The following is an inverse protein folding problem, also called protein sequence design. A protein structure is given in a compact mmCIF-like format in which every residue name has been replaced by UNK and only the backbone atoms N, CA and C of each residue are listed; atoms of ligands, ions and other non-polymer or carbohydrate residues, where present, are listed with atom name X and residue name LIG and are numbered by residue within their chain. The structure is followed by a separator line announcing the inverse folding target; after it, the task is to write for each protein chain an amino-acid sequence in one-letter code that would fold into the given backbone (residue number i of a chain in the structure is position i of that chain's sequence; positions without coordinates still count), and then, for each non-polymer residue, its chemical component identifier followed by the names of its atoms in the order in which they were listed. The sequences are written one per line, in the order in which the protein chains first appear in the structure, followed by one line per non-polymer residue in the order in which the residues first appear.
data_IF_609209599625
#
_entry.id   IF_609209599625
#
_cell.length_a   1.000
_cell.length_b   1.000
_cell.length_c   1.000
_cell.angle_alpha   90.00
_cell.angle_beta   90.00
_cell.angle_gamma   90.00
#
_symmetry.space_group_name_H-M   'P 1'
#
loop_
_entity.id
_entity.type
_entity.pdbx_description
1 polymer ?
#
# COMPACT_ATOMS: atom_id res chain seq x y z
N UNK A 1 -27.23 34.11 -6.56
CA UNK A 1 -27.70 33.03 -6.81
C UNK A 1 -26.77 32.03 -6.86
N UNK A 2 -27.16 30.76 -6.45
CA UNK A 2 -27.20 29.54 -6.21
C UNK A 2 -27.76 29.03 -7.54
N UNK A 3 -26.41 28.48 -8.62
CA UNK A 3 -26.62 27.58 -9.51
C UNK A 3 -26.82 25.97 -8.88
N UNK A 4 -27.85 25.76 -8.16
CA UNK A 4 -28.18 23.96 -8.05
C UNK A 4 -28.41 23.60 -9.49
N UNK A 5 -27.63 22.89 -10.08
CA UNK A 5 -28.13 21.79 -11.37
C UNK A 5 -27.95 20.45 -10.70
N UNK A 6 -29.08 20.22 -10.58
CA UNK A 6 -29.57 19.00 -10.12
C UNK A 6 -29.67 17.68 -10.99
N UNK A 7 -30.30 18.48 -12.32
CA UNK A 7 -29.64 17.19 -13.46
C UNK A 7 -28.77 16.98 -13.99
N UNK A 8 -28.66 15.62 -14.31
CA UNK A 8 -27.37 14.78 -15.30
C UNK A 8 -26.86 15.69 -16.36
N UNK A 9 -26.11 16.05 -16.61
CA UNK A 9 -25.05 16.81 -17.67
C UNK A 9 -24.48 15.90 -18.31
N UNK A 10 -24.78 15.87 -20.06
CA UNK A 10 -23.94 15.67 -21.10
C UNK A 10 -23.13 16.63 -21.82
N UNK A 11 -21.76 16.11 -21.94
CA UNK A 11 -21.10 16.79 -22.60
C UNK A 11 -20.78 16.89 -24.17
N UNK A 12 -21.49 17.28 -25.29
CA UNK A 12 -20.94 16.63 -26.11
C UNK A 12 -20.68 17.48 -27.02
N UNK A 13 -19.68 18.18 -26.65
CA UNK A 13 -18.77 19.24 -27.18
C UNK A 13 -17.68 19.96 -26.04
N UNK A 14 -16.26 20.46 -26.28
CA UNK A 14 -15.28 20.36 -25.70
C UNK A 14 -15.54 21.95 -24.91
N UNK A 15 -15.67 22.14 -23.52
CA UNK A 15 -16.39 22.87 -22.61
C UNK A 15 -15.41 23.04 -21.48
N UNK A 16 -15.45 24.53 -20.92
CA UNK A 16 -14.56 24.51 -19.70
C UNK A 16 -15.89 24.48 -18.29
N UNK A 17 -15.26 23.95 -17.24
CA UNK A 17 -16.38 24.10 -16.27
C UNK A 17 -16.03 25.32 -15.02
N UNK A 18 -16.63 25.91 -14.53
CA UNK A 18 -16.60 26.87 -13.37
C UNK A 18 -18.03 26.69 -12.25
N UNK A 19 -17.58 25.78 -11.05
CA UNK A 19 -18.92 25.98 -10.33
C UNK A 19 -18.85 27.17 -9.33
N UNK A 20 -18.14 28.19 -9.40
CA UNK A 20 -17.89 29.54 -8.34
C UNK A 20 -17.75 28.87 -7.26
N UNK A 21 -17.75 28.06 -6.99
CA UNK A 21 -17.82 27.04 -5.05
C UNK A 21 -19.58 26.62 -5.03
N UNK A 22 -20.35 26.27 -6.49
CA UNK A 22 -21.59 25.57 -6.12
C UNK A 22 -21.36 24.34 -6.73
N UNK A 23 -22.04 23.12 -5.56
CA UNK A 23 -22.21 22.02 -5.64
C UNK A 23 -23.29 21.38 -6.98
N UNK A 24 -22.68 20.83 -8.18
CA UNK A 24 -23.41 20.07 -8.94
C UNK A 24 -24.21 19.09 -8.37
N UNK A 25 -25.73 18.58 -8.57
CA UNK A 25 -26.02 17.89 -7.93
C UNK A 25 -26.25 16.27 -8.85
N UNK A 26 -26.31 17.01 -10.19
CA UNK A 26 -26.60 15.35 -11.07
C UNK A 26 -25.28 14.87 -11.58
N UNK A 27 -25.24 13.82 -12.21
CA UNK A 27 -23.97 13.49 -12.72
C UNK A 27 -23.12 14.63 -14.00
N UNK A 28 -22.13 14.05 -14.36
CA UNK A 28 -21.60 14.75 -15.26
C UNK A 28 -21.23 13.45 -16.21
N UNK A 29 -21.53 13.52 -17.75
CA UNK A 29 -21.07 12.19 -18.27
C UNK A 29 -20.17 12.90 -19.46
N UNK A 30 -18.96 12.68 -19.60
CA UNK A 30 -18.22 13.09 -20.88
C UNK A 30 -18.41 11.69 -21.91
N UNK A 31 -19.01 11.49 -23.28
CA UNK A 31 -19.24 10.75 -24.28
C UNK A 31 -19.48 10.81 -25.30
N UNK A 32 -17.97 12.06 -25.78
CA UNK A 32 -17.99 12.44 -27.13
C UNK A 32 -16.57 12.23 -27.52
N UNK A 33 -15.96 11.64 -28.60
CA UNK A 33 -14.88 11.81 -28.90
C UNK A 33 -14.00 12.74 -29.28
N UNK A 34 -12.67 12.75 -28.83
CA UNK A 34 -11.93 13.88 -29.26
C UNK A 34 -11.75 15.27 -28.86
N UNK A 35 -13.20 15.40 -27.74
CA UNK A 35 -13.74 16.49 -26.98
C UNK A 35 -13.10 16.59 -25.30
N UNK A 36 -12.35 18.14 -25.13
CA UNK A 36 -11.76 17.87 -23.75
C UNK A 36 -12.95 18.56 -22.58
N UNK A 37 -13.23 18.21 -21.70
CA UNK A 37 -13.92 18.98 -20.68
C UNK A 37 -12.43 19.42 -19.52
N UNK A 38 -12.44 21.00 -19.27
CA UNK A 38 -11.63 21.33 -18.61
C UNK A 38 -12.10 22.03 -17.40
N UNK A 39 -11.71 22.33 -15.74
CA UNK A 39 -11.76 22.68 -15.14
C UNK A 39 -11.36 24.33 -14.98
N UNK A 40 -11.61 25.02 -14.38
CA UNK A 40 -11.14 26.56 -14.13
C UNK A 40 -11.22 26.32 -12.88
N UNK A 41 -11.93 25.92 -11.67
CA UNK A 41 -11.84 26.00 -10.99
C UNK A 41 -12.02 25.21 -9.67
N UNK A 42 -12.10 24.70 -8.26
CA UNK A 42 -12.23 23.58 -7.58
C UNK A 42 -13.91 23.32 -8.23
N UNK A 43 -13.94 21.98 -8.23
CA UNK A 43 -14.93 21.20 -8.19
C UNK A 43 -15.60 20.31 -7.67
N UNK A 44 -16.83 20.82 -7.53
CA UNK A 44 -18.25 19.86 -6.52
C UNK A 44 -18.96 19.48 -7.59
N UNK A 45 -19.17 18.04 -7.28
CA UNK A 45 -19.98 16.76 -7.54
C UNK A 45 -20.87 16.24 -6.48
N UNK A 46 -22.30 15.97 -6.22
CA UNK A 46 -23.10 15.24 -5.18
C UNK A 46 -23.39 13.69 -5.75
N UNK A 47 -22.28 13.34 -7.17
CA UNK A 47 -22.73 12.37 -8.12
C UNK A 47 -21.66 12.02 -8.70
N UNK A 48 -21.86 10.79 -9.68
CA UNK A 48 -20.30 10.41 -10.56
C UNK A 48 -20.48 11.57 -11.28
N UNK A 49 -18.72 11.43 -11.92
CA UNK A 49 -18.11 11.43 -12.90
C UNK A 49 -17.85 10.40 -14.20
N UNK A 50 -18.99 10.52 -15.01
CA UNK A 50 -18.97 9.30 -15.83
C UNK A 50 -18.52 9.44 -16.69
N UNK A 51 -17.24 8.88 -16.98
CA UNK A 51 -15.83 9.43 -17.95
C UNK A 51 -15.83 7.92 -19.31
N UNK A 52 -16.86 8.27 -19.91
CA UNK A 52 -17.26 6.76 -21.24
C UNK A 52 -16.14 6.86 -22.44
N UNK A 53 -15.53 8.48 -22.87
CA UNK A 53 -14.94 8.92 -23.66
C UNK A 53 -14.37 10.07 -23.66
N UNK A 54 -13.40 10.85 -23.92
CA UNK A 54 -12.48 11.87 -24.58
C UNK A 54 -11.71 12.01 -23.12
N UNK A 55 -11.67 13.52 -23.31
CA UNK A 55 -10.06 13.84 -21.84
C UNK A 55 -11.21 14.58 -20.87
N UNK A 56 -11.28 14.42 -19.52
CA UNK A 56 -11.40 15.22 -18.78
C UNK A 56 -9.80 15.97 -18.20
N UNK A 57 -9.76 16.91 -18.36
CA UNK A 57 -8.44 17.54 -17.36
C UNK A 57 -8.66 18.47 -16.10
N UNK A 58 -8.61 18.25 -15.23
CA UNK A 58 -8.55 18.45 -13.71
C UNK A 58 -7.86 20.39 -13.48
N UNK A 59 -6.76 20.12 -14.42
CA UNK A 59 -5.95 21.63 -14.66
C UNK A 59 -5.82 21.77 -13.05
N UNK A 60 -5.06 21.41 -12.44
CA UNK A 60 -4.85 21.33 -11.05
C UNK A 60 -5.97 21.92 -10.04
N UNK A 61 -6.85 21.54 -10.25
CA UNK A 61 -8.03 21.89 -9.53
C UNK A 61 -8.20 20.97 -8.69
N UNK A 62 -9.01 21.07 -7.26
CA UNK A 62 -9.47 20.01 -6.64
C UNK A 62 -10.94 19.28 -7.08
N UNK A 63 -10.80 18.27 -7.17
CA UNK A 63 -12.27 17.38 -7.26
C UNK A 63 -12.55 16.92 -6.32
N UNK A 64 -14.07 17.47 -5.88
CA UNK A 64 -15.09 16.60 -4.63
C UNK A 64 -16.21 15.87 -5.32
N UNK A 65 -16.02 14.51 -5.58
CA UNK A 65 -17.61 13.77 -6.07
C UNK A 65 -17.84 12.86 -5.41
N UNK A 66 -18.84 12.12 -5.53
CA UNK A 66 -19.46 10.90 -5.27
C UNK A 66 -18.96 9.60 -5.58
N UNK A 67 -18.04 10.11 -6.83
CA UNK A 67 -16.77 9.18 -7.57
C UNK A 67 -16.82 9.02 -9.01
N UNK A 68 -15.51 8.34 -9.42
CA UNK A 68 -15.23 8.45 -11.01
C UNK A 68 -15.87 7.37 -11.38
N UNK A 69 -16.35 6.99 -12.26
CA UNK A 69 -16.77 5.52 -13.38
C UNK A 69 -16.64 5.47 -14.24
N UNK A 70 -15.64 4.72 -15.24
CA UNK A 70 -16.02 4.68 -16.70
C UNK A 70 -16.93 3.74 -17.24
N UNK A 71 -18.12 3.49 -16.72
CA UNK A 71 -19.33 2.62 -16.84
C UNK A 71 -19.02 1.64 -17.76
N UNK A 72 -18.17 0.87 -18.05
CA UNK A 72 -17.37 -0.19 -18.63
C UNK A 72 -17.16 -0.25 -20.01
N UNK A 73 -17.07 1.92 -20.48
CA UNK A 73 -16.11 1.78 -21.26
C UNK A 73 -15.40 1.17 -21.88
N UNK A 74 -15.03 0.79 -23.47
CA UNK A 74 -13.91 0.56 -23.71
C UNK A 74 -13.17 1.75 -24.52
N UNK A 75 -13.84 2.46 -24.75
CA UNK A 75 -13.33 4.05 -25.73
C UNK A 75 -11.97 4.81 -25.32
N UNK A 76 -11.60 5.26 -25.91
CA UNK A 76 -10.41 6.20 -25.49
C UNK A 76 -10.52 7.18 -24.81
N UNK A 77 -10.18 7.98 -23.58
CA UNK A 77 -10.22 8.52 -22.58
C UNK A 77 -9.14 9.00 -22.07
N UNK A 78 -9.17 9.94 -21.66
CA UNK A 78 -7.54 10.43 -20.96
C UNK A 78 -7.93 11.37 -19.60
N UNK A 79 -7.65 10.80 -18.17
CA UNK A 79 -7.80 11.44 -17.35
C UNK A 79 -6.55 11.87 -17.22
N UNK A 80 -6.14 13.06 -16.77
CA UNK A 80 -5.61 14.47 -16.49
C UNK A 80 -5.99 15.03 -15.18
N UNK A 81 -5.31 14.14 -14.12
CA UNK A 81 -5.66 14.66 -12.75
C UNK A 81 -4.84 15.87 -12.25
N UNK A 82 -4.25 16.46 -12.36
CA UNK A 82 -3.41 17.49 -12.16
C UNK A 82 -2.57 17.44 -10.98
N UNK A 83 -2.35 18.16 -10.33
CA UNK A 83 -1.88 18.40 -8.69
C UNK A 83 -3.15 18.07 -7.42
N UNK A 84 -4.30 18.74 -8.04
CA UNK A 84 -5.17 18.28 -6.63
C UNK A 84 -5.50 17.45 -6.04
N UNK A 85 -6.30 17.60 -5.30
CA UNK A 85 -6.94 16.73 -4.62
C UNK A 85 -8.41 16.11 -4.46
N UNK A 86 -8.26 15.22 -5.40
CA UNK A 86 -9.45 14.34 -5.86
C UNK A 86 -10.47 13.85 -4.09
N UNK A 87 -11.13 14.11 -4.03
CA UNK A 87 -11.93 13.75 -2.80
C UNK A 87 -12.96 12.83 -3.06
N UNK A 88 -13.36 11.44 -2.67
CA UNK A 88 -13.88 10.73 -3.31
C UNK A 88 -15.17 10.61 -1.76
N UNK A 89 -16.37 10.45 -2.26
CA UNK A 89 -17.63 10.91 -0.89
C UNK A 89 -18.51 9.67 -1.26
N UNK A 90 -18.22 8.53 -2.18
CA UNK A 90 -18.99 7.70 -1.93
C UNK A 90 -19.11 7.09 -0.87
N UNK A 91 -20.43 6.68 -0.51
CA UNK A 91 -20.99 6.08 1.04
C UNK A 91 -20.93 4.22 1.12
N UNK A 92 -20.51 3.67 0.19
CA UNK A 92 -20.09 2.41 -0.40
C UNK A 92 -20.22 1.84 -2.32
N UNK A 93 -20.09 0.73 -2.08
CA UNK A 93 -19.18 -0.05 -3.56
C UNK A 93 -17.94 1.04 -3.89
N UNK A 94 -18.11 0.72 -5.18
CA UNK A 94 -16.93 1.39 -6.43
C UNK A 94 -16.75 3.01 -6.50
N UNK A 95 -15.91 3.42 -5.45
CA UNK A 95 -15.93 5.13 -6.07
C UNK A 95 -15.23 5.52 -6.68
N UNK A 96 -13.97 4.62 -6.90
CA UNK A 96 -13.34 4.69 -7.78
C UNK A 96 -13.11 3.50 -8.91
N UNK A 97 -13.71 4.01 -9.83
CA UNK A 97 -14.28 2.91 -10.60
C UNK A 97 -14.04 2.84 -12.37
N UNK A 98 -12.38 2.44 -12.35
CA UNK A 98 -11.66 2.77 -13.25
C UNK A 98 -11.30 0.94 -13.76
N UNK A 99 -11.63 0.28 -13.32
CA UNK A 99 -11.45 -1.43 -13.60
C UNK A 99 -11.41 -1.85 -15.18
N UNK A 100 -11.96 -0.87 -15.77
CA UNK A 100 -11.77 -1.06 -17.59
C UNK A 100 -10.89 -0.31 -18.08
N UNK A 101 -9.77 -1.03 -18.36
CA UNK A 101 -8.33 0.10 -18.47
C UNK A 101 -8.35 -0.02 -19.82
N UNK A 102 -9.24 -0.99 -21.30
CA UNK A 102 -9.14 -0.64 -22.41
C UNK A 102 -9.07 1.03 -23.01
N UNK A 103 -8.38 1.31 -23.35
CA UNK A 103 -9.01 2.95 -23.96
C UNK A 103 -8.83 3.73 -23.20
N UNK A 104 -8.37 3.20 -21.83
CA UNK A 104 -8.19 4.72 -20.47
C UNK A 104 -6.67 4.97 -20.64
N UNK A 105 -6.41 5.88 -20.49
CA UNK A 105 -5.15 6.73 -20.08
C UNK A 105 -5.09 7.41 -18.75
N UNK A 106 -4.45 7.35 -18.01
CA UNK A 106 -4.55 8.20 -16.48
C UNK A 106 -3.01 8.72 -16.32
N UNK A 107 -3.04 10.03 -16.39
CA UNK A 107 -1.97 11.05 -15.68
C UNK A 107 -2.09 11.67 -15.00
N UNK A 108 -1.95 10.85 -13.49
CA UNK A 108 -2.00 11.29 -12.18
C UNK A 108 -1.18 12.40 -11.89
N UNK A 109 -0.02 12.45 -12.41
CA UNK A 109 0.99 13.85 -12.17
C UNK A 109 1.10 13.80 -10.48
N UNK A 110 0.85 14.97 -10.17
CA UNK A 110 1.10 14.84 -8.25
C UNK A 110 -0.08 14.71 -7.70
N UNK A 111 -0.98 14.46 -8.21
CA UNK A 111 -2.80 14.55 -7.49
C UNK A 111 -2.58 13.23 -6.03
N UNK A 112 -3.45 13.80 -5.45
CA UNK A 112 -3.89 12.85 -3.99
C UNK A 112 -5.50 12.18 -4.43
N UNK A 113 -5.85 11.04 -4.18
CA UNK A 113 -7.12 10.39 -4.43
C UNK A 113 -7.29 10.09 -2.91
N UNK A 114 -8.43 10.93 -1.89
CA UNK A 114 -8.44 10.78 -0.68
C UNK A 114 -9.97 10.16 -0.97
N UNK A 115 -10.58 9.00 0.15
CA UNK A 115 -11.77 8.17 0.24
C UNK A 115 -11.97 9.14 1.71
N UNK A 116 -13.00 9.56 1.90
CA UNK A 116 -13.44 10.40 3.42
C UNK A 116 -14.88 9.84 4.04
N UNK A 117 -15.60 9.61 3.25
CA UNK A 117 -16.51 8.38 3.93
C UNK A 117 -16.56 7.86 4.82
N UNK A 118 -16.72 8.26 6.53
CA UNK A 118 -16.50 7.16 7.78
C UNK A 118 -18.05 6.64 7.71
N UNK A 119 -18.63 6.06 7.12
CA UNK A 119 -19.65 5.14 6.64
C UNK A 119 -19.40 3.72 7.18
N UNK A 120 -19.93 2.80 7.53
CA UNK A 120 -19.35 1.30 7.97
C UNK A 120 -19.46 0.70 6.74
N UNK A 121 -20.07 1.30 5.96
CA UNK A 121 -20.24 0.10 4.43
C UNK A 121 -18.81 -0.15 3.82
N UNK A 122 -18.79 -1.50 3.09
CA UNK A 122 -17.28 -1.39 2.06
C UNK A 122 -17.38 -0.89 1.10
N UNK A 123 -15.86 -0.28 0.85
CA UNK A 123 -15.61 0.14 -0.01
C UNK A 123 -15.00 -0.47 -1.17
N UNK A 124 -15.39 -0.07 -2.74
CA UNK A 124 -13.81 -0.19 -3.38
C UNK A 124 -12.74 0.71 -4.19
N UNK A 125 -11.88 0.63 -4.34
CA UNK A 125 -11.16 1.17 -4.94
C UNK A 125 -10.61 0.05 -6.35
N UNK A 126 -11.11 0.39 -7.20
CA UNK A 126 -11.02 -0.07 -8.54
C UNK A 126 -9.98 0.73 -9.65
N UNK A 127 -8.38 -0.03 -9.21
CA UNK A 127 -8.03 1.16 -10.12
C UNK A 127 -7.30 0.65 -11.68
N UNK A 128 -7.51 -0.26 -12.05
CA UNK A 128 -7.50 -0.41 -12.81
C UNK A 128 -5.99 -1.42 -13.91
N UNK A 129 -5.27 -1.15 -12.71
CA UNK A 129 -3.76 -1.14 -13.31
C UNK A 129 -2.63 -0.35 -13.46
N UNK A 130 -3.66 1.05 -13.10
CA UNK A 130 -2.62 1.95 -13.65
C UNK A 130 -1.71 2.53 -12.72
N UNK A 131 -0.74 3.72 -12.74
CA UNK A 131 0.06 4.17 -11.65
C UNK A 131 -0.94 5.76 -11.70
N UNK A 132 -0.98 5.74 -10.39
CA UNK A 132 -1.39 6.72 -9.12
C UNK A 132 -0.45 7.95 -8.56
N UNK A 133 -0.70 9.01 -7.70
CA UNK A 133 0.30 9.77 -7.14
C UNK A 133 0.08 9.05 -5.96
N UNK A 134 -0.79 9.54 -5.14
CA UNK A 134 -1.38 9.12 -3.87
C UNK A 134 -2.75 8.63 -3.63
N UNK A 135 -2.90 7.49 -2.72
CA UNK A 135 -3.68 6.93 -2.68
C UNK A 135 -3.92 7.09 -1.28
N UNK A 136 -5.06 7.64 -0.47
CA UNK A 136 -5.31 8.19 0.79
C UNK A 136 -6.88 7.60 1.93
N UNK A 137 -6.67 6.42 1.97
CA UNK A 137 -8.25 6.58 3.00
C UNK A 137 -8.35 7.15 4.51
N UNK A 138 -8.90 8.39 4.39
CA UNK A 138 -9.25 9.33 5.80
C UNK A 138 -10.67 8.64 6.16
N UNK A 139 -11.14 7.43 6.42
CA UNK A 139 -12.39 7.01 6.79
C UNK A 139 -12.68 7.26 8.07
N UNK A 140 -11.57 7.91 9.29
CA UNK A 140 -12.21 8.16 10.35
C UNK A 140 -12.58 7.17 11.06
N UNK A 141 -13.71 6.66 11.66
CA UNK A 141 -14.17 5.49 12.97
C UNK A 141 -14.94 4.07 11.46
N UNK A 142 -14.98 4.40 10.49
CA UNK A 142 -15.59 3.26 9.27
C UNK A 142 -14.76 2.03 9.81
N UNK A 143 -15.79 1.16 9.78
CA UNK A 143 -14.97 -0.44 10.16
C UNK A 143 -15.30 -1.06 9.10
N UNK A 144 -16.04 -0.04 7.84
CA UNK A 144 -15.88 -1.30 6.56
C UNK A 144 -15.03 -0.90 5.93
N UNK A 145 -14.99 -2.69 5.29
CA UNK A 145 -14.32 -3.58 4.55
C UNK A 145 -13.70 -1.96 3.23
N UNK A 146 -12.34 -1.94 2.95
CA UNK A 146 -11.64 -1.61 1.78
C UNK A 146 -11.26 -2.42 1.16
N UNK A 147 -11.51 -2.97 -0.52
CA UNK A 147 -11.44 -3.17 -1.29
C UNK A 147 -10.09 -2.89 -2.26
N UNK A 148 -9.19 -3.02 -2.81
CA UNK A 148 -8.42 -2.43 -3.92
C UNK A 148 -8.11 -3.95 -4.71
N UNK A 149 -8.94 -3.54 -6.07
CA UNK A 149 -8.16 -4.42 -7.18
C UNK A 149 -7.94 -3.75 -8.64
N UNK A 150 -6.70 -4.57 -9.09
CA UNK A 150 -6.32 -4.65 -9.89
C UNK A 150 -4.43 -4.19 -9.43
N UNK A 151 -3.55 -4.18 -10.41
CA UNK A 151 -2.26 -4.39 -9.71
C UNK A 151 -1.66 -2.71 -9.90
N UNK A 152 -2.00 -1.98 -9.26
CA UNK A 152 -2.06 -0.49 -9.17
C UNK A 152 -0.36 -0.29 -8.82
N UNK A 153 0.04 1.04 -9.37
CA UNK A 153 1.12 1.70 -8.69
C UNK A 153 1.10 3.21 -8.23
N UNK A 154 1.49 3.17 -7.20
CA UNK A 154 1.22 4.09 -5.89
C UNK A 154 2.78 5.07 -5.76
N UNK A 155 2.60 6.57 -5.66
CA UNK A 155 3.85 6.84 -4.81
C UNK A 155 3.48 6.81 -3.25
N UNK A 156 2.40 6.97 -3.00
CA UNK A 156 2.30 6.80 -1.38
C UNK A 156 0.37 6.41 -1.53
N UNK A 157 0.94 4.92 -0.36
CA UNK A 157 -0.25 4.40 0.03
C UNK A 157 -0.44 4.59 1.55
N UNK A 158 -1.61 5.40 1.74
CA UNK A 158 -1.88 5.77 3.36
C UNK A 158 -3.46 5.44 3.80
N UNK A 159 -3.42 4.84 4.80
CA UNK A 159 -4.54 5.23 6.05
C UNK A 159 -4.44 5.67 7.39
N UNK A 160 -5.31 6.84 7.54
CA UNK A 160 -5.48 6.86 8.47
C UNK A 160 -6.71 6.95 9.67
N UNK A 161 -7.57 5.90 9.24
CA UNK A 161 -8.57 5.16 10.13
C UNK A 161 -8.16 4.92 11.70
N UNK A 162 -9.15 5.31 12.05
CA UNK A 162 -8.92 5.70 13.55
C UNK A 162 -9.40 4.63 14.43
N UNK A 163 -10.23 3.13 14.20
CA UNK A 163 -10.59 2.08 14.56
C UNK A 163 -10.28 1.07 13.60
N UNK A 164 -10.57 -0.70 14.26
CA UNK A 164 -9.91 -1.49 13.56
C UNK A 164 -10.92 -1.48 12.46
N UNK A 165 -9.68 -2.05 11.08
CA UNK A 165 -10.70 -2.45 10.09
C UNK A 165 -9.85 -3.23 9.23
N UNK A 166 -10.59 -3.35 8.01
CA UNK A 166 -9.92 -4.31 7.09
C UNK A 166 -9.75 -3.76 5.56
N UNK A 167 -8.13 -3.74 5.39
CA UNK A 167 -7.98 -3.54 3.93
C UNK A 167 -7.46 -4.85 3.30
N UNK A 168 -8.52 -5.16 1.99
CA UNK A 168 -8.26 -6.16 1.57
C UNK A 168 -7.73 -6.12 0.02
N UNK A 169 -6.55 -6.84 -0.78
CA UNK A 169 -5.68 -7.08 -1.56
C UNK A 169 -6.38 -8.01 -2.48
N UNK A 170 -7.04 -7.96 -3.98
CA UNK A 170 -7.49 -8.67 -4.36
C UNK A 170 -6.62 -9.86 -4.85
N UNK A 171 -6.46 -11.14 -4.81
CA UNK A 171 -5.47 -12.39 -5.06
C UNK A 171 -4.69 -12.01 -6.49
N UNK A 172 -3.96 -12.43 -6.21
CA UNK A 172 -2.80 -12.40 -7.44
C UNK A 172 -2.26 -11.25 -8.03
N UNK A 173 -2.67 -10.19 -6.77
CA UNK A 173 -1.91 -8.95 -7.78
C UNK A 173 -1.29 -8.34 -6.83
N UNK A 174 -0.65 -7.50 -7.50
CA UNK A 174 0.78 -6.50 -7.31
C UNK A 174 0.36 -5.20 -7.27
N UNK A 175 0.53 -4.14 -5.51
CA UNK A 175 0.64 -3.30 -5.88
C UNK A 175 2.47 -3.00 -5.41
N UNK A 176 2.59 -1.94 -6.35
CA UNK A 176 3.63 -0.98 -6.05
C UNK A 176 3.62 0.23 -5.63
N UNK A 177 4.38 0.57 -4.53
CA UNK A 177 4.99 1.64 -3.81
C UNK A 177 5.99 2.00 -3.54
N UNK A 178 5.98 3.17 -3.43
CA UNK A 178 7.29 3.86 -2.86
C UNK A 178 7.55 4.70 -1.14
N UNK A 179 6.17 4.54 -0.24
CA UNK A 179 5.74 4.87 0.58
C UNK A 179 4.35 3.92 1.26
N UNK A 180 4.62 3.30 2.11
CA UNK A 180 3.73 2.74 2.98
C UNK A 180 3.00 3.60 4.35
N UNK A 181 1.77 4.11 4.34
CA UNK A 181 2.01 4.57 5.87
C UNK A 181 0.11 4.29 5.64
N UNK A 182 0.26 2.92 6.39
CA UNK A 182 -0.87 2.35 7.23
C UNK A 182 -0.85 1.71 8.85
N UNK A 183 -1.13 2.49 9.64
CA UNK A 183 -0.11 2.64 11.18
C UNK A 183 -1.80 2.62 11.82
N UNK A 184 -2.31 1.89 12.84
CA UNK A 184 -3.24 1.46 13.50
C UNK A 184 -3.21 2.20 14.75
N UNK A 185 -3.93 1.65 16.01
CA UNK A 185 -3.26 2.31 16.88
C UNK A 185 -3.46 0.76 18.09
N UNK A 186 -3.27 1.05 19.20
CA UNK A 186 -3.44 -0.09 20.53
C UNK A 186 -5.10 -0.22 20.87
N UNK A 187 -5.41 -2.14 20.31
CA UNK A 187 -6.31 -2.49 20.62
C UNK A 187 -7.25 -2.06 18.91
N UNK A 188 -6.62 -1.00 18.12
CA UNK A 188 -7.13 -0.53 16.81
C UNK A 188 -6.54 -1.03 15.48
N UNK A 189 -6.43 -2.78 15.45
CA UNK A 189 -5.44 -3.11 14.48
C UNK A 189 -5.73 -2.96 12.48
N UNK A 190 -5.04 -2.24 12.19
CA UNK A 190 -5.36 -2.45 10.03
C UNK A 190 -5.36 -3.81 10.14
N UNK A 191 -6.15 -4.46 9.89
CA UNK A 191 -6.07 -5.79 9.11
C UNK A 191 -5.76 -5.83 7.34
N UNK A 192 -4.33 -5.67 6.84
CA UNK A 192 -4.19 -5.84 5.46
C UNK A 192 -3.57 -7.68 4.94
N UNK A 193 -4.67 -7.79 3.89
CA UNK A 193 -5.10 -9.52 3.54
C UNK A 193 -5.66 -9.61 2.25
N UNK A 194 -5.70 -10.67 1.80
CA UNK A 194 -5.89 -11.05 0.59
C UNK A 194 -7.76 -10.77 0.28
N UNK A 195 -8.36 -11.00 -0.79
CA UNK A 195 -9.72 -11.54 -0.59
C UNK A 195 -9.87 -12.83 -0.44
N UNK A 196 -8.87 -13.94 -0.90
CA UNK A 196 -9.18 -15.38 -0.65
C UNK A 196 -7.60 -15.73 0.26
N UNK A 197 -7.34 -16.96 -0.01
CA UNK A 197 -5.82 -17.40 -0.09
C UNK A 197 -4.94 -17.53 -0.88
N UNK A 198 -5.34 -16.59 -1.67
CA UNK A 198 -4.48 -16.83 -3.25
C UNK A 198 -3.41 -15.89 -2.81
N UNK A 199 -3.04 -15.16 -2.03
CA UNK A 199 -2.26 -14.08 -1.45
C UNK A 199 -2.06 -12.84 -2.70
N UNK A 200 -1.41 -11.99 -1.58
CA UNK A 200 -1.03 -10.73 -2.26
C UNK A 200 0.24 -10.43 -2.63
N UNK A 201 0.70 -9.11 -3.65
CA UNK A 201 2.30 -8.57 -3.54
C UNK A 201 1.87 -7.37 -2.96
N UNK A 202 3.09 -6.57 -2.10
CA UNK A 202 3.65 -5.36 -2.15
C UNK A 202 4.92 -5.34 -2.52
N UNK A 203 5.54 -3.96 -3.31
CA UNK A 203 6.44 -4.27 -4.16
C UNK A 203 6.98 -2.92 -3.75
N UNK A 204 8.01 -2.39 -4.01
CA UNK A 204 9.07 -1.38 -3.23
C UNK A 204 10.83 -1.32 -3.77
N UNK A 205 11.29 -0.86 -4.97
CA UNK A 205 12.23 -1.40 -5.24
C UNK A 205 13.51 -0.45 -4.47
N UNK A 206 12.97 0.06 -3.32
CA UNK A 206 14.21 0.50 -2.78
C UNK A 206 13.93 1.53 -1.04
N UNK A 207 14.67 1.52 -0.01
CA UNK A 207 13.65 2.27 1.14
C UNK A 207 13.40 1.09 2.32
N UNK A 208 12.62 2.09 2.89
CA UNK A 208 11.98 1.29 3.98
C UNK A 208 10.38 1.81 4.62
N UNK A 209 9.85 0.64 3.87
CA UNK A 209 8.66 0.58 4.45
C UNK A 209 8.22 0.14 6.44
N UNK A 210 7.29 0.91 7.09
CA UNK A 210 7.51 0.53 8.31
C UNK A 210 6.17 0.76 8.82
N UNK A 211 5.17 -0.24 9.39
CA UNK A 211 4.16 -0.22 9.62
C UNK A 211 4.01 -0.74 11.23
N UNK A 212 3.02 -0.15 11.89
CA UNK A 212 2.74 -0.12 13.40
C UNK A 212 0.88 -0.85 13.50
N UNK A 213 0.84 -1.67 14.28
CA UNK A 213 -0.44 -1.86 15.03
C UNK A 213 -1.45 -2.76 13.62
N UNK A 214 -0.43 -3.47 12.82
CA UNK A 214 -1.54 -3.81 11.75
C UNK A 214 -1.38 -5.18 11.64
N UNK A 215 -2.57 -5.77 11.21
CA UNK A 215 -2.44 -7.90 11.13
C UNK A 215 -2.02 -7.80 9.80
N UNK A 216 -1.12 -8.29 9.09
CA UNK A 216 -0.94 -9.26 7.98
C UNK A 216 -0.94 -10.61 7.69
N UNK A 217 -1.00 -10.77 6.73
CA UNK A 217 -1.69 -12.06 5.88
C UNK A 217 -1.59 -12.11 4.68
N UNK A 218 -1.52 -13.38 4.30
CA UNK A 218 -1.38 -13.90 2.91
C UNK A 218 0.06 -12.86 2.02
N UNK A 219 0.31 -12.32 2.42
CA UNK A 219 0.97 -10.85 1.91
C UNK A 219 2.69 -11.33 1.34
N UNK A 220 3.14 -11.13 -0.23
CA UNK A 220 4.08 -11.25 0.11
C UNK A 220 4.67 -9.97 -0.47
N UNK A 221 5.88 -9.57 0.51
CA UNK A 221 6.89 -8.04 0.25
C UNK A 221 8.21 -8.34 -0.32
N UNK A 222 8.39 -7.72 -1.35
CA UNK A 222 8.92 -7.78 -2.77
C UNK A 222 9.79 -6.54 -3.25
N UNK A 223 10.76 -6.28 -3.94
CA UNK A 223 10.80 -5.44 -4.58
C UNK A 223 12.45 -4.17 -4.43
N UNK A 224 12.89 -4.77 -3.45
CA UNK A 224 14.22 -4.41 -2.91
C UNK A 224 14.30 -3.56 -1.46
N UNK A 225 13.33 -3.04 -1.19
CA UNK A 225 12.95 -2.06 0.01
C UNK A 225 12.68 -3.28 0.96
N UNK A 226 12.79 -2.79 2.24
CA UNK A 226 12.85 -3.54 3.41
C UNK A 226 11.48 -3.34 3.97
N UNK A 227 11.01 -4.33 4.13
CA UNK A 227 9.43 -4.52 4.76
C UNK A 227 9.42 -4.89 6.14
N UNK A 228 9.13 -3.92 7.35
CA UNK A 228 9.20 -3.81 8.74
C UNK A 228 7.83 -4.04 9.31
N UNK A 229 7.34 -5.11 9.74
CA UNK A 229 5.96 -4.90 10.43
C UNK A 229 6.40 -5.79 11.89
N UNK A 230 7.64 -5.15 12.58
CA UNK A 230 8.15 -5.04 14.10
C UNK A 230 6.88 -6.08 15.31
N UNK A 231 6.95 -6.36 15.93
CA UNK A 231 5.92 -7.63 16.60
C UNK A 231 5.72 -6.31 18.16
N UNK A 232 7.38 -5.65 18.22
CA UNK A 232 7.35 -4.83 19.67
C UNK A 232 6.48 -3.25 18.83
N UNK A 233 5.83 -2.91 17.74
CA UNK A 233 5.16 -2.30 17.04
C UNK A 233 3.67 -1.99 17.51
N UNK A 234 3.19 -3.65 18.18
CA UNK A 234 2.39 -3.90 18.28
C UNK A 234 1.30 -4.85 16.83
N UNK A 235 2.35 -4.84 15.61
CA UNK A 235 1.66 -5.49 14.34
C UNK A 235 1.67 -7.11 14.69
N UNK A 236 0.98 -8.03 14.10
CA UNK A 236 0.68 -9.40 14.20
C UNK A 236 0.65 -10.09 12.83
N UNK A 237 1.28 -10.82 12.74
CA UNK A 237 2.07 -11.84 11.71
C UNK A 237 0.68 -12.97 11.77
N UNK A 238 -0.51 -13.03 10.74
CA UNK A 238 -1.83 -13.38 11.05
C UNK A 238 -1.35 -14.78 10.02
N UNK A 239 0.09 -14.77 9.35
CA UNK A 239 0.27 -16.24 8.58
C UNK A 239 0.27 -15.86 7.29
N UNK A 240 0.98 -17.37 6.54
CA UNK A 240 1.34 -16.91 5.09
C UNK A 240 1.90 -15.61 4.72
N UNK A 241 2.69 -15.04 5.17
CA UNK A 241 3.45 -13.68 4.88
C UNK A 241 5.18 -14.61 4.44
N UNK A 242 5.66 -13.44 3.80
CA UNK A 242 6.66 -13.69 3.08
C UNK A 242 7.86 -12.37 2.93
N UNK A 243 9.04 -12.03 2.99
CA UNK A 243 9.25 -10.76 2.77
C UNK A 243 9.36 -9.36 4.10
N UNK A 244 8.52 -9.86 4.81
CA UNK A 244 7.92 -8.92 5.86
C UNK A 244 8.74 -9.04 7.56
N UNK A 245 9.07 -8.19 7.57
CA UNK A 245 10.18 -8.80 9.09
C UNK A 245 9.22 -8.50 10.23
N UNK A 246 8.79 -9.29 10.97
CA UNK A 246 8.55 -9.45 11.73
C UNK A 246 8.98 -10.07 13.27
N UNK A 247 10.51 -9.72 13.46
CA UNK A 247 10.80 -10.15 14.42
C UNK A 247 11.46 -9.19 15.47
N UNK A 248 11.40 -9.01 16.70
CA UNK A 248 12.12 -8.53 17.76
C UNK A 248 13.75 -7.78 17.28
N UNK A 249 13.45 -6.49 16.36
CA UNK A 249 15.18 -6.44 16.62
C UNK A 249 15.03 -5.03 17.65
N UNK A 250 14.82 -5.08 18.58
CA UNK A 250 15.74 -3.81 19.66
C UNK A 250 17.18 -4.73 20.25
N UNK A 251 18.45 -4.24 19.07
CA UNK A 251 19.54 -3.60 20.15
C UNK A 251 19.90 -2.79 19.52
N UNK A 252 19.20 -2.59 21.40
CA UNK A 252 19.66 -1.02 21.74
C UNK A 252 21.32 -0.91 21.64
N UNK A 253 21.94 0.18 21.11
CA UNK A 253 23.20 0.48 20.87
C UNK A 253 23.71 0.48 22.16
N UNK A 254 24.55 -0.14 22.92
CA UNK A 254 24.85 0.42 24.42
C UNK A 254 25.52 1.42 24.22
N UNK A 255 24.94 2.72 25.39
CA UNK A 255 25.60 3.83 25.85
C UNK A 255 26.65 4.01 25.88
N UNK A 256 28.07 2.75 25.75
CA UNK A 256 29.38 3.47 26.38
C UNK A 256 30.02 3.07 25.14
N UNK A 257 31.33 3.50 25.10
CA UNK A 257 32.06 2.98 23.50
C UNK A 257 33.16 1.62 24.12
N UNK A 258 33.12 0.61 24.24
CA UNK A 258 33.75 -0.41 23.85
C UNK A 258 33.65 -1.42 22.82
N UNK A 259 35.31 -0.84 22.19
CA UNK A 259 35.85 -1.25 21.17
C UNK A 259 36.06 -2.68 21.68
N UNK A 260 36.09 -3.78 20.67
CA UNK A 260 36.73 -4.23 19.46
C UNK A 260 36.46 -5.72 19.02
N UNK A 261 36.55 -6.30 17.92
CA UNK A 261 37.31 -6.22 16.66
C UNK A 261 36.11 -6.79 15.46
N UNK A 262 36.31 -6.60 14.02
CA UNK A 262 35.81 -6.66 13.17
C UNK A 262 36.12 -8.20 12.71
N UNK A 263 35.54 -8.96 11.70
CA UNK A 263 35.88 -10.25 10.78
C UNK A 263 34.74 -10.48 10.19
N UNK A 264 34.58 -10.96 8.67
CA UNK A 264 33.83 -10.69 7.30
C UNK A 264 33.57 -11.91 7.38
N UNK A 265 32.87 -12.50 8.23
CA UNK A 265 32.30 -13.89 7.54
C UNK A 265 30.95 -14.42 8.45
N UNK A 266 30.47 -13.63 8.57
CA UNK A 266 29.26 -13.69 9.47
C UNK A 266 28.52 -14.93 9.67
N UNK A 267 28.27 -15.17 11.35
CA UNK A 267 27.01 -14.73 11.64
C UNK A 267 27.42 -15.33 13.48
N UNK A 268 27.20 -14.40 13.97
CA UNK A 268 27.48 -14.43 15.15
C UNK A 268 26.36 -13.87 15.89
N UNK A 269 25.60 -15.20 17.28
CA UNK A 269 24.42 -14.65 18.14
C UNK A 269 25.15 -13.43 19.25
N UNK A 270 24.12 -12.86 19.44
CA UNK A 270 23.87 -11.90 20.40
C UNK A 270 23.45 -12.15 21.72
N UNK A 271 23.74 -12.27 22.50
CA UNK A 271 23.20 -12.72 24.44
C UNK A 271 23.99 -14.11 24.50
N UNK A 272 25.25 -13.91 25.31
CA UNK A 272 24.90 -14.15 26.50
C UNK A 272 26.31 -13.58 27.29
N UNK A 273 26.32 -12.97 28.45
CA UNK A 273 26.72 -11.99 29.03
C UNK A 273 27.37 -12.96 30.72
N UNK A 274 26.94 -14.52 30.65
CA UNK A 274 27.72 -15.56 31.31
C UNK A 274 27.53 -16.91 31.15
N UNK A 275 28.59 -16.78 29.51
CA UNK A 275 29.06 -18.06 29.55
C UNK A 275 30.56 -18.10 30.25
N UNK A 276 30.80 -17.74 31.16
CA UNK A 276 31.88 -18.90 31.99
C UNK A 276 32.13 -19.26 31.34
N UNK A 277 33.55 -19.76 30.51
CA UNK A 277 34.29 -21.21 30.18
C UNK A 277 33.47 -22.42 30.96
N UNK A 278 32.69 -22.89 30.47
CA UNK A 278 33.40 -24.77 30.24
C UNK A 278 32.46 -25.68 30.26
N UNK A 279 32.64 -26.07 28.97
CA UNK A 279 31.94 -27.63 28.68
C UNK A 279 32.95 -28.30 27.69
N UNK A 280 34.29 -28.52 28.58
CA UNK A 280 35.64 -29.11 28.14
C UNK A 280 35.81 -29.66 27.09
N UNK A 281 34.85 -29.87 26.02
CA UNK A 281 35.88 -30.97 25.24
C UNK A 281 34.76 -31.20 23.55
N UNK A 282 33.72 -30.50 23.84
CA UNK A 282 32.74 -30.90 22.46
C UNK A 282 32.34 -29.59 21.83
N UNK A 283 32.60 -29.78 20.40
CA UNK A 283 32.09 -28.48 19.31
C UNK A 283 31.08 -29.16 18.48
N UNK A 284 29.83 -28.35 18.34
CA UNK A 284 29.01 -29.24 17.64
C UNK A 284 28.80 -28.32 15.75
N UNK A 285 28.93 -28.90 14.95
CA UNK A 285 29.64 -28.39 13.57
C UNK A 285 28.27 -28.04 12.77
N UNK A 286 26.87 -28.14 13.11
CA UNK A 286 25.84 -27.75 12.85
C UNK A 286 25.42 -28.13 11.72
N UNK A 287 25.86 -29.23 10.93
CA UNK A 287 25.71 -29.90 9.63
C UNK A 287 24.62 -30.82 9.24
N UNK A 288 23.86 -31.31 10.58
CA UNK A 288 22.86 -31.87 10.42
C UNK A 288 21.71 -31.67 11.14
N UNK A 289 20.56 -31.22 11.21
CA UNK A 289 19.20 -30.46 12.32
C UNK A 289 19.19 -31.87 13.20
N UNK A 290 19.11 -32.88 12.65
CA UNK A 290 18.55 -34.18 13.53
C UNK A 290 19.87 -35.83 14.19
N UNK A 291 21.21 -34.89 13.52
CA UNK A 291 22.12 -35.96 14.66
C UNK A 291 23.51 -35.02 14.55
N UNK A 292 23.58 -35.80 15.94
CA UNK A 292 24.52 -34.75 16.62
C UNK A 292 25.81 -35.45 16.73
N UNK A 293 27.03 -35.76 15.84
CA UNK A 293 28.12 -36.22 16.38
C UNK A 293 29.03 -35.72 17.08
N UNK A 294 29.60 -36.29 18.10
CA UNK A 294 31.14 -35.62 18.29
C UNK A 294 32.01 -35.92 17.72
N UNK A 295 33.02 -34.93 17.57
CA UNK A 295 34.05 -34.89 16.99
C UNK A 295 35.09 -34.40 17.80
N UNK A 296 36.07 -34.91 18.05
CA UNK A 296 37.46 -34.45 18.94
C UNK A 296 38.18 -33.12 18.73
N UNK A 297 38.20 -32.91 19.69
CA UNK A 297 39.59 -31.58 19.31
C UNK A 297 40.73 -31.82 19.02
N UNK A 298 41.39 -30.95 18.11
CA UNK A 298 42.55 -30.78 17.77
C UNK A 298 43.64 -30.53 18.48
N UNK A 299 44.84 -31.24 19.10
CA UNK A 299 45.72 -30.47 20.27
C UNK A 299 47.08 -30.03 20.11
N UNK A 300 46.94 -28.98 18.70
CA UNK A 300 47.91 -28.44 18.94
C UNK A 300 47.33 -26.78 17.92
N UNK A 301 47.93 -25.74 17.64
CA UNK A 301 47.12 -24.08 17.65
C UNK A 301 47.52 -24.03 15.99
N UNK A 302 47.82 -24.70 15.18
CA UNK A 302 47.99 -24.48 14.05
C UNK A 302 46.98 -24.61 13.25
N UNK A 303 46.01 -23.78 12.45
CA UNK A 303 44.77 -24.24 11.66
C UNK A 303 45.21 -24.43 10.43
N UNK A 304 45.87 -25.90 9.79
CA UNK A 304 45.46 -26.27 8.62
C UNK A 304 44.27 -26.55 8.32
N UNK A 305 43.69 -26.18 7.02
CA UNK A 305 42.27 -26.62 6.63
C UNK A 305 42.24 -27.87 7.23
N UNK A 306 41.57 -28.28 7.74
CA UNK A 306 40.91 -29.95 7.99
C UNK A 306 40.05 -30.74 7.23
N UNK A 307 40.51 -30.98 6.13
CA UNK A 307 39.36 -31.64 4.76
C UNK A 307 38.26 -31.95 5.40
N UNK A 308 37.09 -31.74 5.26
CA UNK A 308 35.67 -32.68 5.66
C UNK A 308 35.80 -34.39 5.37
N UNK A 309 34.99 -34.71 6.75
CA UNK A 309 35.21 -36.50 6.24
C UNK A 309 34.29 -36.54 5.19
N UNK A 310 34.38 -37.52 4.56
CA UNK A 310 33.47 -37.69 3.28
C UNK A 310 32.40 -38.68 3.91
#
# INVERSE_FOLDING_TARGET
MIWTHTGNKVFNATANITCNGVTMGGSIKINTAGITITLLDDFFLASFILHQQGTFEANDKNVTCFGISNNFSTNTRVLNMGSGLWTITATSGTGWSLATATGLTINASTSTIKHTNTGNNALTFAGGGFTYNNLWFDRGTSTGIITITGSNTFAEFKDTGTVAHTIKFTDGTTQIITSLDTNGSSGNLITLTGTSTGGWIISDSSGVNTVSYTNISYSTATGGAIFRALQKNGNIDGGNNSGWNFGWTDVNKPTTPTWTNDNPVGKEQYDQSSIEYDDTDIFYDGVNPNQFTKVAKPTTPTWTKISKPI
#
